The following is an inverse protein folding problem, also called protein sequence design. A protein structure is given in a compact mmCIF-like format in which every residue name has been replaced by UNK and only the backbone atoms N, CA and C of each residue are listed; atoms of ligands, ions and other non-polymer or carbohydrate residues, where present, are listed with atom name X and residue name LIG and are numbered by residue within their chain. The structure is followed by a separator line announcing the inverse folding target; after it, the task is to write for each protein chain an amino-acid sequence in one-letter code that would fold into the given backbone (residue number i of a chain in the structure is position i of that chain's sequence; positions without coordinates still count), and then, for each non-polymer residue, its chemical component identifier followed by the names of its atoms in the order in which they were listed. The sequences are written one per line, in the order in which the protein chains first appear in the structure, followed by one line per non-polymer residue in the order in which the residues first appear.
data_IF_265902638975
#
_entry.id   IF_265902638975
#
_cell.length_a   1.000
_cell.length_b   1.000
_cell.length_c   1.000
_cell.angle_alpha   90.00
_cell.angle_beta   90.00
_cell.angle_gamma   90.00
#
_symmetry.space_group_name_H-M   'P 1'
#
loop_
_entity.id
_entity.type
_entity.pdbx_description
1 polymer ?
#
# COMPACT_ATOMS: atom_id res chain seq x y z
N UNK A 1 12.17 -5.24 10.33
CA UNK A 1 10.93 -4.40 10.48
C UNK A 1 9.60 -5.25 9.82
N UNK A 2 8.96 -5.99 11.29
CA UNK A 2 7.69 -6.38 10.95
C UNK A 2 6.42 -5.31 10.59
N UNK A 3 6.10 -5.99 9.57
CA UNK A 3 4.51 -5.99 9.09
C UNK A 3 3.18 -5.99 10.04
N UNK A 4 2.83 -4.62 10.17
CA UNK A 4 1.41 -4.48 10.85
C UNK A 4 0.40 -5.66 9.59
N UNK A 5 0.06 -6.09 10.34
CA UNK A 5 -0.71 -7.38 9.60
C UNK A 5 -2.16 -6.61 10.64
N UNK A 6 -3.66 -6.49 9.65
CA UNK A 6 -4.95 -6.60 10.05
C UNK A 6 -5.79 -7.63 9.63
N UNK A 7 -5.51 -8.72 10.62
CA UNK A 7 -7.00 -10.04 9.83
C UNK A 7 -8.08 -9.43 10.13
N UNK A 8 -9.33 -9.83 8.83
CA UNK A 8 -10.45 -9.17 9.09
C UNK A 8 -11.37 -10.36 8.26
N UNK A 9 -12.51 -10.55 9.13
CA UNK A 9 -13.68 -11.57 8.48
C UNK A 9 -14.51 -11.23 7.37
N UNK A 10 -13.91 -9.86 6.51
CA UNK A 10 -14.46 -9.48 5.50
C UNK A 10 -14.12 -10.13 4.12
N UNK A 11 -14.72 -10.08 3.26
CA UNK A 11 -14.11 -10.58 1.83
C UNK A 11 -13.42 -9.47 1.34
N UNK A 12 -12.35 -10.39 0.61
CA UNK A 12 -11.58 -9.66 -0.30
C UNK A 12 -12.11 -7.95 -0.76
N UNK A 13 -12.98 -7.90 -1.43
CA UNK A 13 -13.94 -7.13 -2.04
C UNK A 13 -14.40 -5.74 -0.93
N UNK A 14 -14.99 -6.30 -0.01
CA UNK A 14 -15.38 -5.56 0.98
C UNK A 14 -14.07 -4.95 1.83
N UNK A 15 -13.31 -5.37 2.55
CA UNK A 15 -12.06 -4.88 2.50
C UNK A 15 -11.10 -3.97 1.79
N UNK A 16 -11.10 -4.09 0.43
CA UNK A 16 -10.51 -3.68 -0.42
C UNK A 16 -11.21 -1.64 -0.57
N UNK A 17 -12.73 -1.92 -1.11
CA UNK A 17 -13.59 -0.59 -0.67
C UNK A 17 -13.64 -0.08 0.70
N UNK A 18 -13.71 -0.59 1.60
CA UNK A 18 -13.59 -0.43 2.77
C UNK A 18 -12.35 0.95 3.28
N UNK A 19 -11.19 -0.05 2.64
CA UNK A 19 -9.69 1.00 2.33
C UNK A 19 -9.80 1.94 1.77
N UNK A 20 -10.34 1.77 0.50
CA UNK A 20 -10.37 2.95 -0.56
C UNK A 20 -10.98 4.33 0.24
N UNK A 21 -12.24 4.01 0.94
CA UNK A 21 -13.07 4.99 1.52
C UNK A 21 -12.72 5.18 2.37
N UNK A 22 -11.60 4.37 3.18
CA UNK A 22 -11.08 5.32 4.36
C UNK A 22 -9.97 6.15 3.83
N UNK A 23 -9.13 6.11 3.20
CA UNK A 23 -7.70 6.68 2.42
C UNK A 23 -8.58 8.02 1.96
N UNK A 24 -9.78 8.00 0.60
CA UNK A 24 -10.46 9.26 0.07
C UNK A 24 -10.90 9.95 1.78
N UNK A 25 -11.64 9.09 2.49
CA UNK A 25 -11.61 10.05 3.53
C UNK A 25 -10.82 10.74 4.70
N UNK A 26 -10.03 9.95 4.41
CA UNK A 26 -8.91 11.11 5.41
C UNK A 26 -8.18 11.97 4.36
N UNK A 27 -8.85 12.19 3.28
CA UNK A 27 -8.40 13.41 2.18
C UNK A 27 -6.55 12.92 1.86
N UNK A 28 -6.71 11.92 1.37
CA UNK A 28 -5.29 11.58 0.52
C UNK A 28 -5.86 10.89 -0.93
N UNK A 29 -4.93 10.68 -1.51
CA UNK A 29 -5.15 10.59 -2.73
C UNK A 29 -4.94 8.95 -3.36
N UNK A 30 -5.24 8.05 -4.32
CA UNK A 30 -5.28 6.73 -3.99
C UNK A 30 -4.55 7.04 -6.09
N UNK A 31 -2.95 6.68 -6.11
CA UNK A 31 -2.33 6.77 -7.35
C UNK A 31 -2.50 6.29 -7.84
N UNK A 32 -2.34 4.67 -7.39
CA UNK A 32 -2.52 3.31 -8.04
C UNK A 32 -2.74 2.60 -7.56
N UNK A 33 -3.37 1.33 -8.22
CA UNK A 33 -4.23 0.13 -7.67
C UNK A 33 -3.15 -1.49 -8.40
N UNK A 34 -2.48 -1.76 -7.90
CA UNK A 34 -1.59 -3.20 -8.80
C UNK A 34 -2.19 -4.21 -8.56
N UNK A 35 -2.77 -5.08 -9.11
CA UNK A 35 -3.30 -6.18 -9.33
C UNK A 35 -2.47 -7.54 -9.60
N UNK A 36 -1.77 -7.60 -8.38
CA UNK A 36 -0.84 -9.10 -8.81
C UNK A 36 -1.45 -10.44 -9.10
N UNK A 37 -3.37 -10.31 -8.56
CA UNK A 37 -3.68 -11.55 -8.95
C UNK A 37 -4.11 -12.32 -10.69
N UNK A 38 -3.89 -10.68 -10.95
CA UNK A 38 -4.73 -10.56 -12.56
C UNK A 38 -2.87 -10.77 -13.23
N UNK A 39 -1.90 -9.96 -12.46
CA UNK A 39 -0.39 -10.03 -13.38
C UNK A 39 -0.17 -11.35 -13.49
N UNK A 40 -0.16 -12.43 -12.25
CA UNK A 40 0.18 -13.99 -12.42
C UNK A 40 -0.90 -14.55 -12.81
N UNK A 41 -2.35 -14.32 -13.39
CA UNK A 41 -2.84 -15.20 -14.68
C UNK A 41 -2.59 -15.05 -16.31
N UNK A 42 -2.65 -13.21 -16.27
CA UNK A 42 -1.62 -13.18 -17.74
C UNK A 42 -0.80 -14.13 -18.07
N UNK A 43 0.21 -14.63 -16.68
CA UNK A 43 1.36 -15.08 -17.18
C UNK A 43 1.07 -16.79 -16.38
N UNK A 44 0.30 -17.26 -16.28
CA UNK A 44 0.00 -18.48 -16.95
C UNK A 44 0.11 -18.89 -15.07
N UNK A 45 0.42 -17.67 -14.22
CA UNK A 45 0.84 -18.41 -12.85
C UNK A 45 -0.65 -18.00 -12.33
N UNK A 46 -0.82 -18.90 -10.81
CA UNK A 46 -2.32 -18.96 -9.89
C UNK A 46 -2.29 -18.17 -8.84
N UNK A 47 -2.61 -17.21 -8.18
CA UNK A 47 -2.74 -16.51 -7.01
C UNK A 47 -3.55 -16.25 -6.48
N UNK A 48 -4.25 -16.12 -4.97
CA UNK A 48 -5.33 -15.49 -4.51
C UNK A 48 -5.09 -13.87 -4.63
N UNK A 49 -6.35 -13.74 -4.33
CA UNK A 49 -6.86 -12.23 -4.62
C UNK A 49 -5.78 -11.29 -3.74
N UNK A 50 -4.99 -10.37 -4.19
CA UNK A 50 -3.84 -10.08 -3.95
C UNK A 50 -3.61 -8.46 -4.90
N UNK A 51 -3.99 -7.47 -3.89
CA UNK A 51 -3.67 -6.29 -4.25
C UNK A 51 -3.15 -5.32 -3.61
N UNK A 52 -2.11 -4.77 -4.43
CA UNK A 52 -1.44 -3.38 -3.83
C UNK A 52 -2.03 -1.28 -3.87
N UNK A 53 -2.33 -1.28 -2.77
CA UNK A 53 -3.31 0.36 -2.91
C UNK A 53 -1.49 1.75 -2.61
N UNK A 54 -1.59 2.07 -3.57
CA UNK A 54 -0.22 3.04 -3.42
C UNK A 54 -1.56 4.23 -3.36
N UNK A 55 -1.11 5.12 -2.60
CA UNK A 55 -1.75 6.28 -1.67
C UNK A 55 -0.72 7.44 -1.00
N UNK A 56 -1.28 8.77 -1.12
CA UNK A 56 -0.88 9.45 -0.30
C UNK A 56 -1.53 10.82 -0.58
N UNK A 57 -0.97 12.14 0.16
CA UNK A 57 -1.50 13.56 0.08
C UNK A 57 -0.32 14.11 -0.64
N UNK A 58 -0.39 14.56 -1.65
CA UNK A 58 0.31 15.60 -2.75
C UNK A 58 0.69 16.88 -1.72
N UNK A 59 -0.03 17.35 -0.53
CA UNK A 59 -0.10 18.72 -0.04
C UNK A 59 1.14 18.97 1.23
N UNK A 60 0.96 17.36 1.79
CA UNK A 60 2.41 17.32 2.54
C UNK A 60 3.44 16.05 2.28
N UNK A 61 3.45 15.39 1.14
CA UNK A 61 4.56 14.75 0.57
C UNK A 61 5.43 15.69 -0.73
N UNK A 62 4.42 16.61 -1.14
CA UNK A 62 5.48 17.43 -2.36
C UNK A 62 6.39 17.92 -1.64
N UNK A 63 6.06 19.26 -0.93
CA UNK A 63 7.31 19.59 -0.25
C UNK A 63 8.12 18.85 0.51
N UNK A 64 8.16 17.83 0.75
CA UNK A 64 9.17 16.76 1.55
C UNK A 64 9.94 16.77 0.16
N UNK A 65 9.46 15.94 -0.89
CA UNK A 65 10.48 15.71 -1.99
C UNK A 65 10.96 16.96 -3.06
N UNK A 66 10.33 17.89 -2.54
CA UNK A 66 11.11 19.28 -3.16
C UNK A 66 12.67 19.39 -2.48
N UNK A 67 12.34 19.44 -0.61
CA UNK A 67 13.39 19.62 0.12
C UNK A 67 14.52 18.30 -0.42
N UNK A 68 13.97 17.14 0.34
CA UNK A 68 14.72 15.92 0.02
C UNK A 68 14.13 14.98 -1.65
N UNK A 69 14.70 15.16 -2.51
CA UNK A 69 14.33 14.56 -3.70
C UNK A 69 13.85 13.37 -3.67
N UNK A 70 15.06 12.13 -2.37
CA UNK A 70 15.23 10.91 -2.90
C UNK A 70 14.17 10.62 -1.90
N UNK A 71 12.89 11.18 -1.09
CA UNK A 71 12.02 10.66 -0.51
C UNK A 71 10.86 10.70 -1.90
N UNK A 72 11.18 11.04 -3.02
CA UNK A 72 10.46 10.24 -3.83
C UNK A 72 10.64 8.95 -4.24
N UNK A 73 11.75 8.17 -3.84
CA UNK A 73 11.88 6.41 -3.60
C UNK A 73 10.61 5.54 -2.55
N UNK A 74 10.80 6.27 -1.64
CA UNK A 74 10.15 6.03 -0.50
C UNK A 74 8.37 6.11 -0.49
N UNK A 75 8.72 7.48 -0.67
CA UNK A 75 7.15 7.85 -1.00
C UNK A 75 6.43 7.50 -1.99
N UNK A 76 5.29 7.18 -2.83
CA UNK A 76 3.99 7.05 -1.93
C UNK A 76 4.04 5.81 -0.58
N UNK A 77 3.00 6.33 0.07
CA UNK A 77 2.18 5.20 0.94
C UNK A 77 1.62 3.90 0.13
N UNK A 78 1.91 2.61 0.67
CA UNK A 78 1.78 1.41 0.19
C UNK A 78 0.58 0.30 1.31
N UNK A 79 -0.01 0.31 0.47
CA UNK A 79 -1.47 -0.88 1.63
C UNK A 79 -1.47 -2.08 0.67
N UNK A 80 -1.11 -3.29 1.04
CA UNK A 80 -1.44 -4.59 1.05
C UNK A 80 -2.94 -5.46 1.46
N UNK A 81 -3.46 -5.47 0.29
CA UNK A 81 -4.82 -6.30 1.38
C UNK A 81 -4.93 -7.39 -0.09
N UNK A 82 -4.86 -8.50 0.53
CA UNK A 82 -4.86 -10.03 0.18
C UNK A 82 -5.84 -10.89 0.84
N UNK A 83 -6.13 -12.17 0.23
CA UNK A 83 -7.06 -12.76 0.92
C UNK A 83 -6.53 -14.18 1.54
N UNK A 84 -6.85 -14.57 2.12
CA UNK A 84 -6.61 -15.88 3.03
C UNK A 84 -7.64 -17.11 2.49
N UNK A 85 -6.88 -18.14 2.84
CA UNK A 85 -8.01 -19.15 2.71
C UNK A 85 -9.34 -18.96 4.16
N UNK A 86 -9.96 -19.72 2.67
CA UNK A 86 -11.57 -19.12 3.16
C UNK A 86 -12.27 -18.35 3.04
N UNK A 87 -12.53 -17.34 2.62
CA UNK A 87 -13.13 -16.10 2.08
C UNK A 87 -12.48 -14.95 3.40
N UNK A 88 -11.61 -14.92 3.83
CA UNK A 88 -10.76 -14.04 4.59
C UNK A 88 -10.05 -12.98 3.93
N UNK A 89 -9.82 -11.65 4.57
CA UNK A 89 -8.85 -11.30 4.09
C UNK A 89 -7.53 -10.49 5.37
N UNK A 90 -6.57 -10.14 4.83
CA UNK A 90 -5.10 -9.63 5.33
C UNK A 90 -4.76 -8.23 5.03
N UNK A 91 -5.29 -7.16 5.38
CA UNK A 91 -4.53 -5.73 5.30
C UNK A 91 -3.31 -5.57 6.05
N UNK A 92 -2.23 -5.37 5.17
CA UNK A 92 -0.76 -5.14 5.47
C UNK A 92 -0.41 -3.19 5.10
N UNK A 93 -0.08 -2.30 6.20
CA UNK A 93 0.67 -1.20 5.88
C UNK A 93 2.04 -1.65 5.45
N UNK A 94 2.25 -1.04 4.89
CA UNK A 94 4.03 -0.73 4.91
C UNK A 94 4.51 0.21 5.80
N UNK A 95 5.00 0.32 7.19
CA UNK A 95 5.97 0.88 7.74
C UNK A 95 6.81 1.57 6.53
N UNK A 96 6.69 2.88 6.37
CA UNK A 96 7.56 3.74 5.46
C UNK A 96 8.64 3.79 6.85
N UNK A 97 9.53 4.13 6.27
CA UNK A 97 11.10 4.44 7.56
C UNK A 97 10.64 5.97 7.53
N UNK A 98 10.31 7.13 8.23
CA UNK A 98 10.82 7.97 8.28
C UNK A 98 12.57 8.10 8.16
N UNK A 99 12.95 8.52 6.87
CA UNK A 99 14.63 7.99 6.90
C UNK A 99 15.30 9.61 8.31
N UNK A 100 15.09 9.21 8.85
CA UNK A 100 16.03 9.77 10.16
C UNK A 100 17.44 8.97 9.98
N UNK A 101 18.67 9.59 9.44
CA UNK A 101 20.29 8.28 9.65
C UNK A 101 19.86 7.70 8.25
N UNK A 102 19.80 8.78 7.58
CA UNK A 102 21.76 8.16 6.12
C UNK A 102 22.09 9.24 5.60
N UNK A 103 22.78 10.48 6.44
CA UNK A 103 23.54 11.33 6.12
C UNK A 103 24.82 10.76 6.87
N UNK A 104 25.40 9.91 6.69
CA UNK A 104 26.76 9.75 6.37
C UNK A 104 27.47 8.84 5.55
N UNK A 105 28.29 9.21 4.94
CA UNK A 105 29.03 7.98 3.90
C UNK A 105 28.35 8.47 2.57
N UNK A 106 28.48 9.65 1.64
CA UNK A 106 29.43 9.83 0.19
C UNK A 106 30.02 10.82 0.19
#
# INVERSE_FOLDING_TARGET
MKPIEHRTTHTFDESLEAIKTAILKAGMAIFAEIDHAEAAREHGLSMLQTRVLVYGNPDVGTPVMVETPLAALDLPLRMLVRELPGDRSVCSRSVQETKEKVCSTV
#
